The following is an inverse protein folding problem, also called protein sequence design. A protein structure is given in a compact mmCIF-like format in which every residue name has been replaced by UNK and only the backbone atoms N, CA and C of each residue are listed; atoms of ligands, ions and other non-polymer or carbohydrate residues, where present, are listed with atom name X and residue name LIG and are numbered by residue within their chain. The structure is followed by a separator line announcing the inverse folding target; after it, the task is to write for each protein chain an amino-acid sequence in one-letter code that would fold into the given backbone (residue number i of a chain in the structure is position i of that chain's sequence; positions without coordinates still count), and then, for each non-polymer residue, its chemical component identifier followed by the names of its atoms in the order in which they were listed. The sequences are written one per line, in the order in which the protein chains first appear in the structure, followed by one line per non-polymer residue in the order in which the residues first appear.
data_IF_512679444107
#
_entry.id   IF_512679444107
#
_cell.length_a   1.000
_cell.length_b   1.000
_cell.length_c   1.000
_cell.angle_alpha   90.00
_cell.angle_beta   90.00
_cell.angle_gamma   90.00
#
_symmetry.space_group_name_H-M   'P 1'
#
loop_
_entity.id
_entity.type
_entity.pdbx_description
1 polymer ?
#
# COMPACT_ATOMS: atom_id res chain seq x y z
N UNK A 1 21.94 -15.86 -23.00
CA UNK A 1 21.27 -16.01 -22.37
C UNK A 1 20.85 -15.01 -22.30
N UNK A 2 20.25 -15.66 -21.94
CA UNK A 2 19.09 -15.26 -21.59
C UNK A 2 18.78 -14.88 -21.14
N UNK A 3 19.04 -15.25 -21.00
CA UNK A 3 18.02 -14.34 -20.23
C UNK A 3 17.82 -14.57 -19.38
N UNK A 4 17.86 -15.00 -18.86
CA UNK A 4 16.90 -14.13 -17.85
C UNK A 4 16.52 -13.50 -17.45
N UNK A 5 16.96 -12.95 -17.48
CA UNK A 5 16.24 -11.74 -17.04
C UNK A 5 15.18 -11.53 -17.70
N UNK A 6 14.86 -11.79 -18.19
CA UNK A 6 13.83 -11.54 -18.07
C UNK A 6 12.85 -11.79 -17.36
N UNK A 7 12.71 -12.53 -16.62
CA UNK A 7 11.85 -12.36 -15.84
C UNK A 7 12.09 -11.71 -14.99
N UNK A 8 12.33 -11.29 -15.01
CA UNK A 8 12.33 -9.85 -14.50
C UNK A 8 11.89 -8.71 -15.11
N UNK A 9 11.58 -9.43 -16.08
CA UNK A 9 11.00 -8.46 -16.36
C UNK A 9 9.91 -7.77 -16.13
N UNK A 10 8.76 -8.92 -16.11
CA UNK A 10 8.31 -8.83 -15.75
C UNK A 10 7.70 -8.89 -14.10
N UNK A 11 8.57 -8.98 -13.70
CA UNK A 11 8.32 -8.87 -12.22
C UNK A 11 7.89 -7.42 -12.11
N UNK A 12 6.69 -7.41 -11.55
CA UNK A 12 6.16 -5.85 -10.97
C UNK A 12 7.18 -5.29 -9.82
N UNK A 13 7.70 -4.10 -9.42
CA UNK A 13 9.13 -3.71 -8.39
C UNK A 13 7.58 -3.42 -7.44
N UNK A 14 7.93 -4.20 -6.22
CA UNK A 14 6.98 -3.47 -4.99
C UNK A 14 7.80 -2.98 -3.87
N UNK A 15 7.72 -2.60 -3.31
CA UNK A 15 8.47 -1.31 -2.17
C UNK A 15 8.15 -2.08 -0.91
N UNK A 16 9.24 -1.80 -0.18
CA UNK A 16 9.75 -2.49 0.91
C UNK A 16 9.25 -1.40 2.22
N UNK A 17 9.25 -1.96 3.58
CA UNK A 17 8.88 -1.29 4.47
C UNK A 17 10.06 0.02 4.72
N UNK A 18 11.02 -0.57 4.63
CA UNK A 18 12.24 0.70 4.95
C UNK A 18 12.06 1.47 3.68
N UNK A 19 11.94 1.27 2.46
CA UNK A 19 11.69 2.08 1.69
C UNK A 19 10.95 3.29 1.75
N UNK A 20 9.79 2.71 2.29
CA UNK A 20 8.78 3.39 2.09
C UNK A 20 8.83 4.49 3.45
N UNK A 21 9.72 3.87 4.19
CA UNK A 21 10.02 4.75 5.56
C UNK A 21 10.93 5.88 5.09
N UNK A 22 11.66 5.39 4.30
CA UNK A 22 13.52 6.67 3.94
C UNK A 22 12.40 7.15 2.81
N UNK A 23 11.70 7.02 2.10
CA UNK A 23 11.21 7.59 1.41
C UNK A 23 9.88 8.86 1.54
N UNK A 24 9.34 8.55 2.73
CA UNK A 24 8.35 9.70 3.69
C UNK A 24 9.19 10.78 4.24
N UNK A 25 10.50 9.85 4.94
CA UNK A 25 11.33 11.09 5.47
C UNK A 25 12.10 11.86 5.07
N UNK A 26 12.27 11.42 3.86
CA UNK A 26 13.10 12.43 2.83
C UNK A 26 12.14 13.67 2.18
N UNK A 27 10.99 13.80 2.54
CA UNK A 27 10.41 14.03 1.80
C UNK A 27 9.41 14.97 3.10
N UNK A 28 8.70 14.52 3.91
CA UNK A 28 8.71 15.15 5.03
C UNK A 28 9.70 14.75 6.35
N UNK A 29 10.14 15.52 6.72
CA UNK A 29 10.99 15.61 8.00
C UNK A 29 10.19 15.72 9.16
N UNK A 30 10.14 14.83 9.90
CA UNK A 30 9.45 14.58 10.70
C UNK A 30 10.09 13.70 12.35
N UNK A 31 9.18 13.71 13.32
CA UNK A 31 9.94 13.08 14.70
C UNK A 31 8.99 11.87 14.63
N UNK A 32 8.65 11.09 14.02
CA UNK A 32 7.69 10.19 14.35
C UNK A 32 9.29 9.06 14.72
N UNK A 33 8.42 8.06 15.39
CA UNK A 33 9.69 6.74 15.17
C UNK A 33 9.00 5.23 14.23
N UNK A 34 9.87 5.03 14.16
CA UNK A 34 9.87 4.15 12.87
C UNK A 34 8.32 3.18 13.38
N UNK A 35 8.46 2.67 14.39
CA UNK A 35 7.43 1.51 15.27
C UNK A 35 5.93 2.54 14.51
N UNK A 36 6.17 3.59 14.85
CA UNK A 36 4.45 4.63 14.62
C UNK A 36 4.31 4.23 12.52
N UNK A 37 5.51 4.13 12.30
CA UNK A 37 5.41 4.56 10.82
C UNK A 37 5.29 3.14 10.36
N UNK A 38 5.26 1.63 10.99
CA UNK A 38 5.44 0.48 10.85
C UNK A 38 3.75 0.23 11.10
N UNK A 39 3.21 0.68 11.82
CA UNK A 39 1.91 0.34 12.20
C UNK A 39 1.26 0.70 11.38
N UNK A 40 1.17 2.25 11.00
CA UNK A 40 0.45 3.10 9.71
C UNK A 40 0.49 2.27 8.96
N UNK A 41 1.52 1.68 8.16
CA UNK A 41 1.63 0.58 7.06
C UNK A 41 0.82 -0.38 7.11
N UNK A 42 1.44 -1.00 8.42
CA UNK A 42 0.36 -2.25 8.51
C UNK A 42 -1.30 -1.96 8.42
N UNK A 43 -1.54 -1.06 8.92
CA UNK A 43 -3.37 -0.53 9.06
C UNK A 43 -3.58 -0.59 7.65
N UNK A 44 -2.87 -0.29 6.73
CA UNK A 44 -2.99 0.26 5.54
C UNK A 44 -3.09 -0.99 4.57
N UNK A 45 -2.45 -1.77 4.75
CA UNK A 45 -2.09 -3.45 4.10
C UNK A 45 -3.38 -4.22 4.65
N UNK A 46 -3.27 -4.17 5.78
CA UNK A 46 -4.52 -4.73 6.07
C UNK A 46 -6.29 -4.23 5.95
N UNK A 47 -5.88 -3.42 5.33
CA UNK A 47 -7.25 -2.49 4.66
C UNK A 47 -7.49 -3.06 3.23
N UNK A 48 -6.51 -2.79 2.93
CA UNK A 48 -6.29 -3.16 1.14
C UNK A 48 -6.51 -5.00 1.03
N UNK A 49 -5.48 -5.47 1.76
CA UNK A 49 -6.07 -7.09 1.87
C UNK A 49 -7.67 -7.50 1.87
N UNK A 50 -7.91 -6.68 3.04
CA UNK A 50 -9.59 -6.94 3.61
C UNK A 50 -10.50 -6.38 2.43
N UNK A 51 -10.53 -5.04 1.90
CA UNK A 51 -11.04 -4.58 1.10
C UNK A 51 -11.38 -4.87 -0.51
N UNK A 52 -10.33 -4.71 -1.13
CA UNK A 52 -9.31 -4.97 -1.79
C UNK A 52 -9.14 -6.90 -2.57
N UNK A 53 -8.77 -7.14 -2.05
CA UNK A 53 -7.19 -8.53 -2.71
C UNK A 53 -8.42 -9.51 -1.86
N UNK A 54 -8.90 -9.32 -0.75
CA UNK A 54 -10.34 -10.92 -0.25
C UNK A 54 -11.23 -10.88 -1.32
N UNK A 55 -11.78 -9.40 -2.03
CA UNK A 55 -12.85 -9.72 -2.29
C UNK A 55 -12.74 -10.06 -4.27
N UNK A 56 -11.55 -10.52 -4.81
CA UNK A 56 -10.87 -10.75 -5.74
C UNK A 56 -10.67 -11.88 -5.49
N UNK A 57 -10.40 -12.38 -7.29
CA UNK A 57 -10.17 -14.13 -6.76
C UNK A 57 -8.31 -13.90 -7.06
N UNK A 58 -7.50 -15.13 -6.13
CA UNK A 58 -6.65 -15.03 -6.38
C UNK A 58 -6.28 -14.80 -4.87
N UNK A 59 -6.89 -14.16 -4.08
CA UNK A 59 -6.48 -13.90 -2.57
C UNK A 59 -5.54 -15.07 -1.99
N UNK A 60 -5.96 -15.81 -1.88
CA UNK A 60 -5.27 -16.78 -1.41
C UNK A 60 -3.92 -17.11 -1.57
N UNK A 61 -3.39 -16.54 -2.74
CA UNK A 61 -2.27 -16.35 -3.29
C UNK A 61 -1.44 -15.19 -2.55
N UNK A 62 -1.76 -14.62 -1.49
CA UNK A 62 -1.31 -13.68 -0.91
C UNK A 62 -1.95 -13.50 0.54
N UNK A 63 -1.06 -13.44 1.63
CA UNK A 63 -0.72 -14.18 2.42
C UNK A 63 -0.23 -12.49 3.43
N UNK A 64 -1.20 -11.92 4.60
CA UNK A 64 -0.62 -10.41 5.19
C UNK A 64 -0.86 -11.02 6.73
N UNK A 65 -0.62 -10.71 7.49
CA UNK A 65 -0.35 -10.89 9.19
C UNK A 65 0.01 -10.09 9.88
N UNK A 66 0.22 -9.10 9.16
CA UNK A 66 0.31 -7.11 10.14
C UNK A 66 2.00 -7.47 10.02
N UNK A 67 2.27 -5.80 9.97
CA UNK A 67 3.71 -5.48 10.22
C UNK A 67 3.73 -4.95 11.94
N UNK A 68 5.03 -5.52 12.44
CA UNK A 68 5.59 -5.07 14.04
C UNK A 68 6.75 -4.79 14.43
N UNK A 69 7.34 -4.32 15.22
CA UNK A 69 8.71 -3.47 15.34
C UNK A 69 9.86 -5.14 14.80
N UNK A 70 9.08 -6.26 14.97
CA UNK A 70 10.16 -6.95 14.82
C UNK A 70 10.09 -7.73 13.37
N UNK A 71 9.00 -7.27 12.51
CA UNK A 71 9.10 -7.33 11.09
C UNK A 71 10.39 -6.74 10.30
N UNK A 72 10.97 -8.03 9.33
CA UNK A 72 12.18 -7.51 8.65
C UNK A 72 11.71 -6.11 8.06
N UNK A 73 12.49 -5.45 7.96
CA UNK A 73 12.21 -4.13 7.18
C UNK A 73 12.23 -4.31 5.90
N UNK A 74 12.85 -5.22 5.30
CA UNK A 74 12.66 -5.75 3.84
C UNK A 74 11.77 -6.51 3.24
N UNK A 75 10.68 -5.88 4.12
CA UNK A 75 9.63 -7.05 4.13
C UNK A 75 8.95 -6.03 3.12
N UNK A 76 8.29 -6.58 1.88
CA UNK A 76 7.65 -5.99 0.61
C UNK A 76 6.27 -5.71 1.10
N UNK A 77 5.68 -4.47 0.74
CA UNK A 77 4.21 -4.20 0.66
C UNK A 77 3.63 -4.73 -0.31
N UNK A 78 2.29 -5.20 -0.30
CA UNK A 78 1.24 -5.69 -1.24
C UNK A 78 1.08 -4.64 -2.26
N UNK A 79 0.92 -3.43 -2.37
CA UNK A 79 0.51 -2.55 -3.83
C UNK A 79 1.91 -2.55 -3.81
N UNK A 80 1.73 -3.21 -5.68
CA UNK A 80 3.05 -3.01 -6.08
C UNK A 80 3.37 -1.28 -7.18
N UNK A 81 4.56 -1.25 -7.65
CA UNK A 81 4.62 0.03 -8.44
C UNK A 81 3.81 -0.24 -9.90
N UNK A 82 2.92 0.68 -10.65
CA UNK A 82 3.07 2.14 -9.98
C UNK A 82 2.50 2.59 -8.98
N UNK A 83 1.58 1.90 -8.66
CA UNK A 83 0.58 2.13 -7.29
C UNK A 83 1.31 2.43 -6.13
N UNK A 84 2.67 1.84 -5.55
CA UNK A 84 2.68 2.31 -4.45
C UNK A 84 3.21 3.61 -3.79
N UNK A 85 3.42 4.47 -4.44
CA UNK A 85 2.53 6.03 -4.15
C UNK A 85 1.55 5.67 -2.92
N UNK A 86 0.66 5.34 -2.94
CA UNK A 86 -0.27 5.01 -1.67
C UNK A 86 0.11 5.30 -0.69
N UNK A 87 1.66 4.52 -0.26
CA UNK A 87 2.05 4.18 1.40
C UNK A 87 2.35 5.60 1.53
N UNK A 88 3.03 6.55 0.70
CA UNK A 88 3.59 7.63 0.35
C UNK A 88 2.54 8.63 1.07
N UNK A 89 1.12 8.57 0.19
CA UNK A 89 0.54 9.70 0.59
C UNK A 89 -0.34 9.14 1.96
N UNK A 90 -0.43 7.94 2.37
CA UNK A 90 -1.14 7.19 3.69
C UNK A 90 0.03 7.87 4.89
N UNK A 91 1.29 7.60 4.80
CA UNK A 91 2.21 8.09 5.68
C UNK A 91 2.13 9.84 6.17
N UNK A 92 2.18 10.25 5.13
CA UNK A 92 1.91 11.76 5.17
C UNK A 92 0.87 12.26 5.62
N UNK A 93 -0.62 11.78 5.24
CA UNK A 93 -1.50 11.84 5.63
C UNK A 93 -1.85 11.02 7.53
N UNK A 94 -1.12 10.61 8.14
CA UNK A 94 -1.11 10.07 8.86
C UNK A 94 -0.30 11.15 9.83
N UNK A 95 0.74 11.64 9.30
CA UNK A 95 1.62 12.43 9.88
C UNK A 95 0.47 13.38 10.04
N UNK A 96 0.33 13.99 9.34
CA UNK A 96 -0.69 15.11 9.37
C UNK A 96 -1.94 15.21 10.30
N UNK A 97 -2.39 13.99 10.93
CA UNK A 97 -3.31 14.00 11.33
C UNK A 97 -2.83 14.21 13.04
N UNK A 98 -2.08 13.05 13.26
CA UNK A 98 -0.85 13.03 14.33
C UNK A 98 -0.79 14.43 15.27
N UNK A 99 0.00 15.38 14.25
CA UNK A 99 0.52 16.90 14.20
C UNK A 99 -0.32 17.54 14.57
N UNK A 100 -2.20 17.09 14.40
CA UNK A 100 -3.04 18.52 14.37
C UNK A 100 -3.40 19.55 13.14
N UNK A 101 -2.35 19.20 12.59
CA UNK A 101 -2.66 20.00 11.10
C UNK A 101 -4.07 19.70 10.11
N UNK A 102 -4.60 20.06 10.84
CA UNK A 102 -6.51 19.86 9.88
C UNK A 102 -6.01 19.78 8.37
N UNK A 103 -5.51 21.38 7.99
CA UNK A 103 -5.55 21.76 6.60
C UNK A 103 -4.73 20.87 5.90
N UNK A 104 -3.80 20.38 6.42
CA UNK A 104 -3.01 19.52 5.56
C UNK A 104 -3.56 18.11 5.59
N UNK A 105 -3.80 17.84 6.75
CA UNK A 105 -4.44 16.57 6.73
C UNK A 105 -5.71 16.41 5.66
N UNK A 106 -6.49 17.52 5.66
CA UNK A 106 -7.62 17.54 4.26
C UNK A 106 -6.85 17.46 2.93
N UNK A 107 -5.81 17.70 2.58
CA UNK A 107 -5.22 17.72 1.44
C UNK A 107 -4.53 16.52 1.44
N UNK A 108 -4.30 15.68 2.42
CA UNK A 108 -3.14 14.87 2.40
C UNK A 108 -4.02 13.38 2.04
N UNK A 109 -5.50 13.22 3.24
CA UNK A 109 -6.00 12.12 2.45
C UNK A 109 -7.03 12.50 1.37
N UNK A 110 -7.12 13.63 0.78
CA UNK A 110 -7.57 13.78 -0.55
C UNK A 110 -6.94 12.68 -1.48
N UNK A 111 -5.20 13.27 -1.66
CA UNK A 111 -4.38 12.72 -2.48
C UNK A 111 -3.93 10.90 -1.98
N UNK A 112 -4.33 10.76 -1.06
CA UNK A 112 -4.29 9.34 -0.49
C UNK A 112 -5.66 8.41 -1.17
N UNK A 113 -6.39 9.33 -0.94
CA UNK A 113 -8.14 8.32 -1.20
C UNK A 113 -8.04 8.11 -2.78
N UNK A 114 -7.09 9.51 -3.11
CA UNK A 114 -7.13 9.13 -5.55
C UNK A 114 -6.44 7.75 -5.59
N UNK A 115 -4.84 8.21 -4.58
CA UNK A 115 -4.07 6.95 -5.09
C UNK A 115 -4.79 5.82 -4.76
N UNK A 116 -5.83 5.52 -3.44
CA UNK A 116 -6.64 4.78 -3.26
C UNK A 116 -7.60 3.89 -4.31
N UNK A 117 -8.08 4.87 -4.86
CA UNK A 117 -9.09 4.77 -6.26
C UNK A 117 -8.20 4.11 -7.18
N UNK A 118 -7.29 4.58 -7.17
CA UNK A 118 -6.68 4.17 -8.25
C UNK A 118 -6.08 2.87 -8.54
N UNK A 119 -5.88 2.34 -7.26
CA UNK A 119 -5.19 0.91 -7.14
C UNK A 119 -6.50 -0.02 -7.36
N UNK A 120 -7.49 0.20 -6.70
CA UNK A 120 -8.48 -0.22 -6.82
C UNK A 120 -9.36 -0.66 -8.05
N UNK A 121 -8.99 0.41 -8.48
CA UNK A 121 -9.39 0.03 -10.08
C UNK A 121 -9.07 -0.23 -10.89
N UNK A 122 -7.38 -0.85 -10.84
CA UNK A 122 -6.81 -1.48 -11.85
C UNK A 122 -6.58 -3.15 -11.33
N UNK A 123 -6.96 -3.13 -9.39
CA UNK A 123 -6.99 -4.61 -9.27
C UNK A 123 -8.21 -5.18 -10.12
N UNK A 124 -9.51 -4.07 -10.30
CA UNK A 124 -10.77 -4.45 -10.25
C UNK A 124 -10.57 -5.19 -12.52
N UNK A 125 -9.42 -4.44 -12.44
CA UNK A 125 -9.24 -4.81 -14.08
C UNK A 125 -8.62 -6.07 -13.87
N UNK A 126 -7.75 -5.79 -13.21
CA UNK A 126 -6.67 -7.43 -13.50
C UNK A 126 -7.10 -8.69 -12.65
N UNK A 127 -8.02 -8.59 -11.78
CA UNK A 127 -8.68 -9.52 -10.91
C UNK A 127 -9.94 -9.73 -11.00
N UNK A 128 -10.43 -10.98 -10.82
CA UNK A 128 -11.84 -11.54 -10.90
C UNK A 128 -12.36 -11.19 -9.17
N UNK A 129 -13.54 -10.35 -9.87
CA UNK A 129 -14.52 -9.70 -8.82
C UNK A 129 -14.88 -11.37 -8.05
N UNK A 130 -15.44 -11.99 -6.35
CA UNK A 130 -15.56 -13.32 -6.21
C UNK A 130 -17.03 -12.40 -6.12
N UNK A 131 -18.03 -13.62 -7.10
CA UNK A 131 -18.87 -13.06 -6.47
C UNK A 131 -20.02 -12.94 -6.86
N UNK A 132 -20.71 -12.21 -6.63
CA UNK A 132 -21.58 -12.00 -6.03
C UNK A 132 -22.01 -10.57 -7.36
N UNK A 133 -21.03 -10.37 -7.67
CA UNK A 133 -21.58 -8.98 -8.40
C UNK A 133 -22.18 -9.36 -9.39
N UNK A 134 -22.50 -11.21 -9.40
CA UNK A 134 -22.88 -11.11 -10.77
C UNK A 134 -24.20 -11.17 -10.66
N UNK A 135 -24.99 -10.68 -10.12
CA UNK A 135 -26.52 -10.66 -9.75
C UNK A 135 -26.52 -9.49 -9.81
N UNK A 136 -26.68 -9.20 -10.63
CA UNK A 136 -27.39 -8.20 -10.90
C UNK A 136 -27.79 -8.35 -11.49
N UNK A 137 -27.82 -8.78 -12.03
CA UNK A 137 -28.02 -8.55 -12.69
C UNK A 137 -28.56 -8.90 -12.78
#
# INVERSE_FOLDING_TARGET
MCPPFFKSTRTVKQMTIIEAINRIDSLKPNSYSQEDKISWLSTLDGEIKANIIDTHEGSENVSFSGYDADTALDTVLLVPAPYDDIYIKWLEAQMDYASGETKRFNNSIVMYNTAYSAFARYYNRTHMPIGKSVKFF
#
